data_IF_934072670033
#
_entry.id   IF_934072670033
#
_cell.length_a   1.000
_cell.length_b   1.000
_cell.length_c   1.000
_cell.angle_alpha   90.00
_cell.angle_beta   90.00
_cell.angle_gamma   90.00
#
_symmetry.space_group_name_H-M   'P 1'
#
loop_
_entity.id
_entity.type
_entity.pdbx_description
1 polymer ?
#
# COMPACT_ATOMS: atom_id res chain seq x y z
N UNK A 1 11.37 12.41 16.77
CA UNK A 1 10.65 11.00 16.24
C UNK A 1 11.18 10.34 16.07
N UNK A 2 11.47 9.41 16.95
CA UNK A 2 12.42 8.15 17.11
C UNK A 2 12.36 7.30 15.72
N UNK A 3 13.79 6.68 15.55
CA UNK A 3 13.67 5.66 14.03
C UNK A 3 12.86 4.33 14.37
N UNK A 4 12.76 4.09 15.86
CA UNK A 4 11.80 3.05 16.39
C UNK A 4 10.70 3.20 16.26
N UNK A 5 9.70 4.30 16.48
CA UNK A 5 8.63 4.29 16.36
C UNK A 5 7.92 4.77 14.81
N UNK A 6 8.83 4.97 13.99
CA UNK A 6 8.83 4.81 12.06
C UNK A 6 9.25 3.55 11.60
N UNK A 7 10.10 2.53 12.47
CA UNK A 7 9.82 0.93 12.33
C UNK A 7 8.92 0.24 12.94
N UNK A 8 8.32 0.79 13.85
CA UNK A 8 7.03 0.15 13.84
C UNK A 8 5.75 0.55 13.65
N UNK A 9 5.24 1.51 12.88
CA UNK A 9 4.51 2.31 12.36
C UNK A 9 4.96 1.12 10.78
N UNK A 10 6.11 1.17 10.04
CA UNK A 10 6.00 0.11 9.11
C UNK A 10 5.92 -1.03 9.27
N UNK A 11 6.05 -2.06 10.65
CA UNK A 11 5.89 -3.17 10.86
C UNK A 11 4.43 -3.45 10.94
N UNK A 12 3.63 -2.56 11.57
CA UNK A 12 2.07 -2.50 12.19
C UNK A 12 1.70 -2.13 10.67
N UNK A 13 1.93 -1.69 10.14
CA UNK A 13 1.67 -1.40 8.31
C UNK A 13 1.47 -2.51 7.18
N UNK A 14 2.58 -3.21 7.57
CA UNK A 14 2.83 -4.39 6.65
C UNK A 14 1.96 -5.58 7.19
N UNK A 15 2.12 -5.99 8.06
CA UNK A 15 1.06 -7.09 8.58
C UNK A 15 -0.30 -6.94 8.30
N UNK A 16 -0.59 -5.36 8.29
CA UNK A 16 -1.90 -4.97 7.85
C UNK A 16 -2.02 -5.18 5.99
N UNK A 17 -1.40 -4.73 5.41
CA UNK A 17 -1.16 -5.31 4.02
C UNK A 17 -1.04 -6.85 3.60
N UNK A 18 -0.35 -7.55 3.93
CA UNK A 18 0.01 -8.50 3.92
C UNK A 18 -1.29 -9.48 4.39
N UNK A 19 -1.91 -9.20 5.71
CA UNK A 19 -3.29 -9.62 5.81
C UNK A 19 -4.20 -9.28 4.88
N UNK A 20 -4.55 -8.23 4.28
CA UNK A 20 -5.64 -7.42 2.97
C UNK A 20 -5.04 -8.49 1.47
N UNK A 21 -3.58 -8.54 1.38
CA UNK A 21 -3.40 -9.30 -0.16
C UNK A 21 -3.88 -10.75 0.39
N UNK A 22 -3.71 -11.35 1.42
CA UNK A 22 -4.03 -12.52 1.70
C UNK A 22 -5.66 -12.63 0.99
N UNK A 23 -6.54 -11.66 1.47
CA UNK A 23 -8.01 -11.51 1.86
C UNK A 23 -7.96 -11.86 0.21
N UNK A 24 -7.26 -10.61 -0.72
CA UNK A 24 -7.49 -10.38 -2.14
C UNK A 24 -7.18 -11.44 -2.97
N UNK A 25 -6.42 -12.45 -2.35
CA UNK A 25 -5.12 -13.41 -3.17
C UNK A 25 -6.69 -14.89 -3.23
N UNK A 26 -7.40 -14.78 -1.83
CA UNK A 26 -8.65 -15.86 -1.44
C UNK A 26 -9.30 -15.63 -2.73
N UNK A 27 -9.74 -13.94 -2.98
CA UNK A 27 -11.15 -13.84 -3.85
C UNK A 27 -10.65 -13.95 -4.76
N UNK A 28 -9.07 -13.82 -5.65
CA UNK A 28 -9.13 -13.80 -6.82
C UNK A 28 -8.94 -15.35 -7.55
N UNK A 29 -8.05 -16.54 -6.49
CA UNK A 29 -8.20 -17.59 -6.38
C UNK A 29 -10.00 -18.32 -6.52
N UNK A 30 -10.87 -17.45 -6.56
CA UNK A 30 -12.51 -17.60 -6.33
C UNK A 30 -12.66 -18.68 -5.34
N UNK A 31 -12.32 -18.73 -4.11
CA UNK A 31 -12.45 -19.49 -2.71
C UNK A 31 -13.33 -18.99 -2.06
N UNK A 32 -13.30 -17.35 -2.06
CA UNK A 32 -14.41 -16.38 -1.43
C UNK A 32 -15.13 -15.88 -2.65
N UNK A 33 -16.35 -15.37 -2.46
CA UNK A 33 -17.20 -15.54 -3.25
C UNK A 33 -17.33 -13.75 -3.30
N UNK A 34 -17.52 -13.04 -2.17
CA UNK A 34 -17.64 -12.08 -2.15
C UNK A 34 -16.21 -11.38 -1.31
N UNK A 35 -15.83 -10.09 -0.57
CA UNK A 35 -14.98 -9.75 0.17
C UNK A 35 -16.10 -8.92 1.49
N UNK A 36 -15.63 -9.53 2.48
CA UNK A 36 -16.50 -8.77 3.66
C UNK A 36 -16.12 -7.70 3.92
N UNK A 37 -16.90 -6.86 3.24
CA UNK A 37 -17.08 -5.48 3.26
C UNK A 37 -16.51 -4.72 5.01
N UNK A 38 -16.67 -5.29 6.15
CA UNK A 38 -16.78 -4.62 7.24
C UNK A 38 -15.20 -4.82 7.52
N UNK A 39 -14.41 -6.40 7.03
CA UNK A 39 -13.26 -6.68 7.67
C UNK A 39 -12.38 -5.80 6.83
N UNK A 40 -12.89 -5.52 5.30
CA UNK A 40 -11.62 -5.06 4.24
C UNK A 40 -11.65 -3.59 4.25
N UNK A 41 -12.86 -2.60 5.07
CA UNK A 41 -12.68 -1.43 4.83
C UNK A 41 -11.71 -1.25 6.24
N UNK A 42 -11.92 -2.30 7.16
CA UNK A 42 -11.30 -1.65 8.37
C UNK A 42 -9.79 -1.79 8.07
N UNK A 43 -9.25 -2.98 7.43
CA UNK A 43 -8.14 -3.22 7.25
C UNK A 43 -7.65 -1.84 6.18
N UNK A 44 -8.15 -1.61 5.17
CA UNK A 44 -8.07 -0.34 4.36
C UNK A 44 -7.89 1.00 5.09
N UNK A 45 -8.73 1.14 6.14
CA UNK A 45 -8.50 2.44 6.94
C UNK A 45 -6.97 2.41 7.46
N UNK A 46 -7.07 1.11 8.22
CA UNK A 46 -5.86 0.94 9.14
C UNK A 46 -4.24 0.96 8.17
N UNK A 47 -4.64 0.73 6.93
CA UNK A 47 -2.91 0.71 6.01
C UNK A 47 -3.15 1.74 5.50
N UNK A 48 -4.14 2.66 5.53
CA UNK A 48 -4.19 4.09 5.33
C UNK A 48 -3.47 4.80 6.25
N UNK A 49 -3.92 4.50 7.09
CA UNK A 49 -3.28 5.58 8.51
C UNK A 49 -1.89 5.16 8.93
N UNK A 50 -1.64 3.66 8.42
CA UNK A 50 -0.75 3.42 8.42
C UNK A 50 0.65 3.86 7.16
N UNK A 51 -0.02 4.36 6.54
CA UNK A 51 0.25 4.90 5.00
C UNK A 51 0.67 6.66 5.52
N UNK A 52 -0.08 6.89 6.13
CA UNK A 52 -0.16 9.22 6.67
C UNK A 52 1.07 8.92 7.41
N UNK A 53 0.95 8.12 8.49
CA UNK A 53 1.92 7.63 9.37
C UNK A 53 3.38 7.30 9.36
N UNK A 54 3.58 6.73 8.27
CA UNK A 54 5.35 6.43 7.26
C UNK A 54 5.42 7.67 6.73
N UNK A 55 4.36 8.57 6.12
CA UNK A 55 4.85 9.80 5.17
C UNK A 55 5.22 11.21 6.37
N UNK A 56 4.58 11.08 7.65
CA UNK A 56 4.15 12.11 8.28
C UNK A 56 6.01 11.69 8.98
N UNK A 57 6.32 10.78 9.21
CA UNK A 57 6.90 9.89 10.01
C UNK A 57 8.86 10.04 9.34
N UNK A 58 9.03 9.33 8.16
CA UNK A 58 9.65 9.59 7.42
C UNK A 58 9.99 11.33 7.23
N UNK A 59 9.21 12.20 6.80
CA UNK A 59 8.97 13.66 6.59
C UNK A 59 9.53 14.28 7.99
N UNK A 60 9.62 13.69 8.95
CA UNK A 60 10.16 14.31 9.67
C UNK A 60 11.53 14.01 10.21
N UNK A 61 11.58 13.08 9.55
CA UNK A 61 13.33 11.72 9.65
C UNK A 61 14.19 12.74 8.42
N UNK A 62 13.72 13.05 7.55
CA UNK A 62 14.08 13.81 6.52
C UNK A 62 14.24 15.42 6.57
N UNK A 63 13.59 16.04 7.28
CA UNK A 63 13.48 17.44 7.79
C UNK A 63 15.09 18.25 7.53
N UNK A 64 15.89 17.71 8.41
CA UNK A 64 17.31 18.29 8.47
C UNK A 64 17.77 17.80 7.36
N UNK A 65 17.83 16.83 6.52
CA UNK A 65 18.58 16.33 5.65
C UNK A 65 17.89 16.42 4.17
N UNK A 66 16.75 16.83 4.00
CA UNK A 66 16.00 17.18 3.08
C UNK A 66 17.04 17.95 2.01
N UNK A 67 17.95 19.18 2.28
CA UNK A 67 18.84 19.13 0.94
C UNK A 67 19.69 18.79 -0.05
N UNK A 68 20.29 17.78 1.11
CA UNK A 68 21.21 16.24 0.91
C UNK A 68 20.24 15.46 0.00
N UNK A 69 19.34 14.99 0.43
CA UNK A 69 18.54 13.80 -0.06
C UNK A 69 17.79 14.15 -1.41
N UNK A 70 17.52 15.44 -1.76
CA UNK A 70 17.27 15.98 -2.64
C UNK A 70 18.23 15.98 -3.95
N UNK A 71 19.42 15.95 -3.92
CA UNK A 71 20.60 15.48 -4.38
C UNK A 71 20.24 14.17 -5.00
N UNK A 72 20.14 13.03 -4.30
CA UNK A 72 20.18 11.51 -4.49
C UNK A 72 18.62 11.49 -5.95
N UNK A 73 19.45 10.56 -7.17
CA UNK A 73 18.08 9.77 -7.89
C UNK A 73 17.20 8.76 -6.83
N UNK A 74 17.58 8.51 -5.83
CA UNK A 74 16.78 7.30 -5.30
C UNK A 74 15.86 8.24 -4.21
N UNK A 75 16.20 9.16 -3.42
CA UNK A 75 15.38 9.97 -2.56
C UNK A 75 14.18 9.81 -3.60
N UNK A 76 14.33 10.56 -4.91
CA UNK A 76 13.55 10.75 -5.96
C UNK A 76 12.39 9.82 -6.26
N UNK A 77 13.35 8.46 -6.70
CA UNK A 77 12.33 7.09 -6.88
C UNK A 77 11.72 6.70 -5.70
N UNK A 78 12.55 6.80 -4.15
CA UNK A 78 11.55 6.72 -3.43
C UNK A 78 10.26 7.27 -3.07
N UNK A 79 9.78 8.65 -3.61
CA UNK A 79 9.09 9.69 -3.54
C UNK A 79 7.97 8.84 -4.48
N UNK A 80 8.47 8.76 -5.50
CA UNK A 80 7.69 7.95 -6.70
C UNK A 80 7.03 7.04 -5.85
N UNK A 81 7.34 6.17 -5.51
CA UNK A 81 6.95 4.73 -4.74
C UNK A 81 6.05 5.16 -4.14
N UNK A 82 6.15 6.07 -2.93
CA UNK A 82 5.30 6.94 -1.61
C UNK A 82 4.60 7.25 -2.15
N UNK A 83 4.61 8.07 -3.82
CA UNK A 83 3.39 8.73 -4.57
C UNK A 83 2.12 7.65 -5.41
N UNK A 84 3.36 6.87 -5.74
CA UNK A 84 1.97 5.82 -6.36
C UNK A 84 1.27 5.21 -5.13
N UNK A 85 2.05 3.93 -3.81
CA UNK A 85 0.81 3.98 -2.74
C UNK A 85 -0.17 5.10 -2.37
N UNK A 86 0.09 6.33 -2.44
CA UNK A 86 -1.34 7.54 -2.63
C UNK A 86 -1.81 7.32 -3.19
N UNK A 87 -1.67 7.41 -4.53
CA UNK A 87 -2.34 7.17 -5.60
C UNK A 87 -3.00 5.98 -5.59
N UNK A 88 -2.65 4.66 -5.73
CA UNK A 88 -3.03 3.43 -5.52
C UNK A 88 -4.02 3.32 -3.79
N UNK A 89 -4.34 3.60 -3.04
CA UNK A 89 -4.84 3.85 -1.93
C UNK A 89 -6.32 4.49 -2.38
N UNK A 90 -6.29 5.45 -3.47
CA UNK A 90 -7.78 6.09 -3.92
C UNK A 90 -8.64 4.80 -4.85
N UNK A 91 -7.40 4.52 -5.36
CA UNK A 91 -7.93 3.40 -6.73
C UNK A 91 -8.64 1.97 -5.99
N UNK A 92 -7.68 1.87 -5.34
CA UNK A 92 -8.46 0.05 -4.48
C UNK A 92 -9.84 0.56 -3.69
N UNK A 93 -10.10 1.77 -3.31
CA UNK A 93 -11.06 2.25 -2.76
C UNK A 93 -12.19 1.83 -3.37
N UNK A 94 -11.94 2.46 -4.65
CA UNK A 94 -13.18 2.53 -5.65
C UNK A 94 -13.21 0.82 -5.68
N UNK A 95 -12.42 0.15 -6.48
CA UNK A 95 -12.76 -1.20 -6.85
C UNK A 95 -13.04 -2.29 -5.93
N UNK A 96 -12.65 -2.10 -4.79
CA UNK A 96 -12.94 -3.13 -3.44
C UNK A 96 -14.51 -2.72 -3.86
N UNK A 97 -15.35 -1.41 -4.10
CA UNK A 97 -16.55 -1.68 -3.53
C UNK A 97 -17.17 -2.45 -4.74
N UNK A 98 -16.78 -2.87 -5.63
CA UNK A 98 -17.17 -4.24 -6.76
C UNK A 98 -17.40 -5.55 -6.20
N UNK A 99 -16.16 -5.50 -5.44
CA UNK A 99 -15.39 -6.90 -4.72
C UNK A 99 -16.23 -7.10 -3.70
N UNK A 100 -16.67 -6.45 -2.77
CA UNK A 100 -18.17 -6.65 -1.99
C UNK A 100 -19.25 -7.27 -2.68
N UNK A 101 -19.90 -7.23 -3.77
CA UNK A 101 -21.28 -7.31 -4.58
C UNK A 101 -20.99 -8.90 -5.38
N UNK A 102 -19.76 -8.66 -5.85
CA UNK A 102 -19.69 -9.86 -7.07
C UNK A 102 -18.54 -10.61 -6.76
N UNK A 103 -18.21 -11.85 -7.42
CA UNK A 103 -17.44 -12.60 -7.59
C UNK A 103 -16.98 -12.10 -8.62
N UNK A 104 -14.98 -12.58 -8.25
CA UNK A 104 -13.89 -12.18 -9.05
C UNK A 104 -14.30 -12.29 -10.78
N UNK A 105 -14.60 -13.67 -10.66
CA UNK A 105 -15.12 -14.17 -12.14
C UNK A 105 -15.93 -13.75 -12.89
N UNK A 106 -17.09 -12.81 -12.09
CA UNK A 106 -18.02 -12.11 -12.74
C UNK A 106 -18.41 -10.69 -13.01
N UNK A 107 -16.86 -10.09 -12.71
CA UNK A 107 -15.96 -8.80 -13.01
C UNK A 107 -16.01 -8.68 -14.55
N UNK A 108 -15.96 -7.94 -15.68
CA UNK A 108 -15.55 -7.09 -16.06
C UNK A 108 -13.86 -7.64 -16.43
N UNK A 109 -13.52 -7.97 -17.31
CA UNK A 109 -12.09 -8.15 -17.61
C UNK A 109 -11.28 -7.05 -17.41
N UNK A 110 -11.68 -6.07 -17.34
CA UNK A 110 -10.92 -4.62 -17.23
C UNK A 110 -10.99 -4.44 -15.86
N UNK A 111 -11.77 -4.83 -15.20
CA UNK A 111 -11.93 -4.49 -13.53
C UNK A 111 -11.10 -5.45 -13.05
N UNK A 112 -11.02 -6.41 -13.25
CA UNK A 112 -10.17 -7.49 -13.06
C UNK A 112 -8.62 -7.70 -13.01
N UNK A 113 -8.73 -7.01 -14.33
CA UNK A 113 -7.07 -6.77 -14.91
C UNK A 113 -6.38 -5.45 -13.48
N UNK A 114 -7.43 -4.51 -13.43
CA UNK A 114 -7.25 -3.61 -12.41
C UNK A 114 -7.01 -3.82 -11.13
N UNK A 115 -8.27 -4.50 -10.47
CA UNK A 115 -7.86 -4.85 -9.32
C UNK A 115 -6.23 -5.85 -8.63
N UNK A 116 -5.90 -6.52 -10.15
CA UNK A 116 -4.44 -7.25 -9.99
C UNK A 116 -3.58 -6.50 -9.79
N UNK A 117 -3.63 -5.61 -11.32
CA UNK A 117 -2.81 -4.28 -11.39
C UNK A 117 -2.47 -3.28 -10.07
N UNK A 118 -3.98 -3.04 -9.18
CA UNK A 118 -3.65 -2.10 -8.15
C UNK A 118 -3.14 -2.74 -7.04
N UNK A 119 -3.34 -4.53 -6.70
CA UNK A 119 -2.47 -5.12 -5.79
C UNK A 119 -1.19 -5.04 -6.25
N UNK A 120 -0.48 -5.44 -7.40
CA UNK A 120 0.91 -5.34 -7.50
C UNK A 120 1.36 -3.69 -7.52
N UNK A 121 0.63 -2.86 -7.73
CA UNK A 121 1.52 -1.51 -7.98
C UNK A 121 1.64 -1.29 -5.93
N UNK A 122 0.51 -1.96 -4.86
CA UNK A 122 0.73 -1.86 -4.01
C UNK A 122 2.19 -2.72 -3.55
N UNK A 123 2.09 -3.47 -3.66
CA UNK A 123 3.47 -4.53 -3.10
C UNK A 123 4.49 -3.75 -3.73
N UNK A 124 4.85 -3.43 -5.05
CA UNK A 124 6.30 -2.45 -5.65
C UNK A 124 6.04 -1.46 -4.84
N UNK A 125 5.07 -0.63 -4.53
CA UNK A 125 5.61 0.36 -3.98
C UNK A 125 5.97 0.20 -2.31
N UNK A 126 5.46 -0.49 -1.15
CA UNK A 126 5.91 -0.71 -0.35
C UNK A 126 7.26 -1.40 0.25
N UNK A 127 7.61 -2.37 -1.06
CA UNK A 127 9.06 -2.84 -1.44
C UNK A 127 10.19 -2.14 -1.78
N UNK A 128 9.50 -1.47 -2.48
CA UNK A 128 10.52 -0.13 -3.46
C UNK A 128 10.98 0.54 -2.91
N UNK A 129 9.98 1.50 -1.56
CA UNK A 129 10.04 2.47 -1.01
C UNK A 129 10.98 1.96 0.34
N UNK A 130 10.94 0.59 0.85
CA UNK A 130 11.57 -0.16 2.27
C UNK A 130 12.96 -0.49 1.55
N UNK A 131 13.12 -0.63 0.63
CA UNK A 131 14.36 -1.31 -0.03
C UNK A 131 15.27 -0.20 -0.08
N UNK A 132 14.95 1.20 -0.59
CA UNK A 132 15.82 2.32 -0.92
C UNK A 132 15.99 2.70 0.48
N UNK A 133 14.78 3.12 1.90
CA UNK A 133 15.14 3.10 2.89
C UNK A 133 16.03 2.35 3.55
N UNK A 134 16.35 1.34 3.70
CA UNK A 134 16.90 0.62 3.99
C UNK A 134 18.45 -0.14 2.88
N UNK A 135 18.73 0.90 1.92
CA UNK A 135 20.10 1.77 1.39
C UNK A 135 20.53 0.45 0.46
N UNK A 136 19.58 -0.30 -0.15
CA UNK A 136 19.82 -1.63 -1.08
C UNK A 136 19.58 -1.71 -2.44
N UNK A 137 18.33 -0.45 -2.85
CA UNK A 137 18.71 0.23 -3.89
C UNK A 137 19.16 1.81 -4.04
#
# INVERSE_FOLDING_TARGET
MDTTLHLAILVATVCGIVWADYLGWRYFRGEVVTLDRRVVSRLHTFVWFGLVGMVLSGAYLAYDRVAYLSGLPSFWLKMAFVLLLIVNSFVIHWLMQRAFEKPFAALPRHEQFLLMLSGAASTLGWVGAALIGFGVL
#
